data_IF_542028203401
#
_entry.id   IF_542028203401
#
_cell.length_a   1.000
_cell.length_b   1.000
_cell.length_c   1.000
_cell.angle_alpha   90.00
_cell.angle_beta   90.00
_cell.angle_gamma   90.00
#
_symmetry.space_group_name_H-M   'P 1'
#
loop_
_entity.id
_entity.type
_entity.pdbx_description
1 polymer ?
#
# COMPACT_ATOMS: atom_id res chain seq x y z
N UNK A 1 -17.06 -0.81 16.90
CA UNK A 1 -16.86 -1.62 15.41
C UNK A 1 -17.26 -0.63 14.43
N UNK A 2 -17.80 0.58 14.91
CA UNK A 2 -18.33 1.59 13.59
C UNK A 2 -17.22 2.16 12.51
N UNK A 3 -16.31 2.27 13.37
CA UNK A 3 -15.21 2.85 11.92
C UNK A 3 -14.19 2.00 11.24
N UNK A 4 -14.70 0.42 11.57
CA UNK A 4 -13.82 0.02 10.65
C UNK A 4 -13.66 -0.71 9.30
N UNK A 5 -14.98 0.09 9.04
CA UNK A 5 -15.78 0.04 7.46
C UNK A 5 -14.76 0.99 6.37
N UNK A 6 -14.06 1.73 7.24
CA UNK A 6 -13.61 2.94 6.30
C UNK A 6 -12.26 2.33 5.93
N UNK A 7 -11.65 1.40 6.62
CA UNK A 7 -10.25 1.18 6.43
C UNK A 7 -11.05 -0.48 5.13
N UNK A 8 -11.52 -1.00 5.08
CA UNK A 8 -11.85 -2.25 3.74
C UNK A 8 -11.47 -1.33 2.71
N UNK A 9 -12.07 -0.31 2.29
CA UNK A 9 -11.69 0.27 0.77
C UNK A 9 -10.24 0.24 0.55
N UNK A 10 -9.33 0.78 1.44
CA UNK A 10 -7.86 0.85 1.04
C UNK A 10 -7.33 -0.87 1.17
N UNK A 11 -8.07 -1.78 1.70
CA UNK A 11 -7.87 -3.12 1.90
C UNK A 11 -8.27 -3.81 0.37
N UNK A 12 -9.60 -3.54 0.03
CA UNK A 12 -9.90 -3.99 -1.58
C UNK A 12 -8.73 -3.48 -2.32
N UNK A 13 -8.04 -2.26 -2.27
CA UNK A 13 -7.76 -1.54 -3.23
C UNK A 13 -5.85 -2.33 -3.16
N UNK A 14 -5.27 -2.40 -1.53
CA UNK A 14 -4.22 -2.85 -2.27
C UNK A 14 -4.68 -4.27 -2.44
N UNK A 15 -5.29 -5.17 -1.89
CA UNK A 15 -5.28 -6.54 -2.33
C UNK A 15 -6.11 -6.73 -4.80
N UNK A 16 -6.95 -5.79 -4.63
CA UNK A 16 -6.52 -5.75 -6.18
C UNK A 16 -5.54 -5.02 -7.25
N UNK A 17 -4.35 -4.36 -6.16
CA UNK A 17 -2.62 -3.88 -6.84
C UNK A 17 -2.50 -5.40 -6.71
N UNK A 18 -1.99 -6.17 -5.30
CA UNK A 18 -1.55 -7.10 -5.19
C UNK A 18 -2.03 -8.32 -6.50
N UNK A 19 -3.23 -8.41 -6.83
CA UNK A 19 -3.67 -9.41 -7.68
C UNK A 19 -3.27 -8.93 -9.09
N UNK A 20 -3.17 -7.42 -9.40
CA UNK A 20 -1.87 -7.11 -10.87
C UNK A 20 -0.85 -7.51 -11.00
N UNK A 21 0.01 -7.11 -9.60
CA UNK A 21 1.20 -7.24 -10.03
C UNK A 21 1.00 -8.95 -9.98
N UNK A 22 0.60 -9.64 -9.46
CA UNK A 22 0.53 -11.10 -9.47
C UNK A 22 0.52 -11.55 -10.81
N UNK A 23 -0.64 -11.23 -11.79
CA UNK A 23 -1.26 -11.59 -13.05
C UNK A 23 0.37 -10.98 -14.01
N UNK A 24 0.75 -9.62 -13.56
CA UNK A 24 1.92 -9.13 -14.54
C UNK A 24 2.98 -9.93 -14.27
N UNK A 25 3.51 -10.33 -13.04
CA UNK A 25 4.58 -11.85 -12.71
C UNK A 25 3.85 -13.04 -14.08
N UNK A 26 2.95 -13.16 -14.23
CA UNK A 26 2.82 -14.30 -14.58
C UNK A 26 2.84 -14.42 -15.96
N UNK A 27 2.54 -13.48 -16.62
CA UNK A 27 2.78 -12.75 -18.22
C UNK A 27 3.73 -12.39 -18.61
N UNK A 28 4.75 -11.87 -17.87
CA UNK A 28 5.87 -11.18 -17.95
C UNK A 28 7.04 -11.19 -17.04
N UNK A 29 8.47 -10.81 -17.13
CA UNK A 29 9.20 -10.64 -16.32
C UNK A 29 9.30 -10.02 -14.99
N UNK A 30 8.10 -9.53 -14.83
CA UNK A 30 7.73 -8.63 -13.71
C UNK A 30 7.84 -9.31 -12.32
N UNK A 31 8.93 -8.90 -11.25
CA UNK A 31 9.02 -9.17 -9.93
C UNK A 31 7.68 -8.13 -8.97
N UNK A 32 7.87 -9.38 -8.01
CA UNK A 32 7.19 -8.73 -6.71
C UNK A 32 7.72 -7.81 -5.91
N UNK A 33 8.89 -7.45 -6.38
CA UNK A 33 10.02 -6.56 -5.74
C UNK A 33 9.65 -4.78 -6.51
N UNK A 34 9.52 -4.83 -7.84
CA UNK A 34 9.04 -4.15 -8.83
C UNK A 34 7.50 -3.34 -8.43
N UNK A 35 6.08 -4.59 -8.11
CA UNK A 35 5.53 -4.41 -7.44
C UNK A 35 5.22 -3.28 -6.31
N UNK A 36 6.64 -3.30 -5.89
CA UNK A 36 6.91 -3.00 -4.30
C UNK A 36 7.15 -1.73 -4.22
N UNK A 37 7.54 -1.02 -5.06
CA UNK A 37 7.87 0.75 -5.26
C UNK A 37 6.78 1.21 -5.44
N UNK A 38 5.75 1.14 -5.85
CA UNK A 38 4.71 1.88 -6.28
C UNK A 38 3.82 2.29 -4.75
N UNK A 39 3.31 1.26 -3.97
CA UNK A 39 2.81 1.44 -2.46
C UNK A 39 3.71 2.20 -1.59
N UNK A 40 5.40 1.77 -1.50
CA UNK A 40 6.16 2.26 -0.87
C UNK A 40 6.29 3.46 -1.06
N UNK A 41 6.86 4.47 -2.49
CA UNK A 41 6.61 5.61 -3.08
C UNK A 41 5.22 5.95 -2.45
N UNK A 42 4.80 5.85 -2.52
CA UNK A 42 3.23 6.31 -2.45
C UNK A 42 3.17 6.66 -0.71
N UNK A 43 3.73 5.88 -0.11
CA UNK A 43 3.51 6.36 1.76
C UNK A 43 4.55 7.33 1.80
N UNK A 44 5.87 7.44 1.04
CA UNK A 44 7.01 8.28 1.61
C UNK A 44 6.76 9.56 0.82
N UNK A 45 5.76 9.55 -0.49
CA UNK A 45 5.67 10.93 -0.88
C UNK A 45 4.50 11.20 0.02
N UNK A 46 3.18 10.96 0.36
CA UNK A 46 2.47 11.50 1.44
C UNK A 46 2.99 11.90 2.69
N UNK A 47 4.05 11.31 3.34
CA UNK A 47 4.67 11.43 4.48
C UNK A 47 5.94 12.83 4.15
N UNK A 48 6.47 13.01 3.28
CA UNK A 48 7.38 13.84 2.49
C UNK A 48 6.40 15.02 2.56
N UNK A 49 5.05 14.96 2.22
CA UNK A 49 3.94 16.32 1.89
C UNK A 49 3.45 16.54 3.66
N UNK A 50 3.24 15.73 4.22
CA UNK A 50 2.89 15.81 5.86
C UNK A 50 3.76 16.67 5.77
N UNK A 51 5.14 15.97 6.38
CA UNK A 51 6.63 16.30 6.89
C UNK A 51 7.16 18.24 6.78
N UNK A 52 6.99 18.63 5.30
CA UNK A 52 7.39 19.24 4.46
C UNK A 52 6.52 20.59 4.02
N UNK A 53 5.61 19.93 3.21
CA UNK A 53 4.16 20.69 2.81
C UNK A 53 3.35 21.36 4.20
N UNK A 54 2.83 20.81 4.71
CA UNK A 54 1.98 20.69 5.69
C UNK A 54 2.38 21.77 6.49
N UNK A 55 3.08 21.80 7.90
CA UNK A 55 3.43 22.88 8.32
C UNK A 55 3.40 24.31 7.72
N UNK A 56 3.33 24.59 5.91
CA UNK A 56 3.52 25.60 5.70
C UNK A 56 1.93 26.19 5.95
N UNK A 57 1.26 25.04 5.69
CA UNK A 57 -0.10 25.33 5.15
C UNK A 57 -1.22 26.01 6.93
N UNK A 58 -1.78 26.93 6.83
CA UNK A 58 -2.45 28.08 7.95
C UNK A 58 -3.25 27.76 8.43
N UNK A 59 -3.95 26.59 7.80
CA UNK A 59 -5.73 26.16 7.59
C UNK A 59 -5.88 24.59 8.58
N UNK A 60 -4.26 24.26 8.40
CA UNK A 60 -4.45 23.31 9.48
C UNK A 60 -4.76 21.74 8.62
N UNK A 61 -5.65 21.75 7.63
CA UNK A 61 -6.98 20.92 6.89
C UNK A 61 -5.86 19.79 6.39
N UNK A 62 -4.58 20.72 5.49
CA UNK A 62 -3.60 20.24 4.86
C UNK A 62 -2.67 18.98 5.23
N UNK A 63 -2.72 19.04 6.43
CA UNK A 63 -1.73 18.23 7.62
C UNK A 63 -2.73 16.84 8.11
N UNK A 64 -4.36 16.92 8.29
CA UNK A 64 -5.25 16.42 8.21
C UNK A 64 -5.75 15.49 6.98
N UNK A 65 -5.44 16.24 5.78
CA UNK A 65 -5.65 15.41 4.74
C UNK A 65 -4.55 14.37 4.42
N UNK A 66 -3.00 14.83 4.65
CA UNK A 66 -1.76 14.23 4.57
C UNK A 66 -1.67 12.97 5.93
N UNK A 67 -2.26 13.25 7.03
CA UNK A 67 -1.97 12.29 7.70
C UNK A 67 -3.14 11.51 7.38
N UNK A 68 -4.32 11.37 6.48
CA UNK A 68 -5.61 10.14 6.57
C UNK A 68 -4.99 9.41 5.12
N UNK A 69 -4.10 10.42 4.13
CA UNK A 69 -3.54 9.51 2.93
C UNK A 69 -2.09 8.87 3.22
N UNK A 70 -1.48 9.25 4.66
CA UNK A 70 -0.45 8.23 4.96
C UNK A 70 -0.85 7.02 5.42
N UNK A 71 -1.88 7.21 6.23
CA UNK A 71 -2.51 6.28 7.07
C UNK A 71 -3.14 5.30 5.66
N UNK A 72 -4.10 5.28 4.65
CA UNK A 72 -4.71 4.88 3.46
C UNK A 72 -3.70 4.08 2.77
N UNK A 73 -2.57 4.67 2.68
CA UNK A 73 -1.79 4.39 1.21
C UNK A 73 -0.81 3.29 2.25
N UNK A 74 -0.56 3.36 3.93
CA UNK A 74 0.22 2.52 4.79
C UNK A 74 -0.72 1.13 4.64
N UNK A 75 -2.04 1.06 4.82
CA UNK A 75 -3.00 -0.11 4.50
C UNK A 75 -2.77 -0.90 3.38
N UNK A 76 -2.70 -0.25 2.40
CA UNK A 76 -2.32 -0.68 0.70
C UNK A 76 -1.07 -1.35 0.54
N UNK A 77 0.13 -0.80 1.07
CA UNK A 77 1.36 -1.49 1.37
C UNK A 77 1.02 -2.82 2.27
N UNK A 78 0.40 -2.73 3.91
CA UNK A 78 0.63 -3.85 4.49
C UNK A 78 -0.26 -4.66 3.36
N UNK A 79 -1.63 -4.77 2.92
CA UNK A 79 -2.59 -6.00 2.58
C UNK A 79 -1.02 -6.30 1.34
N UNK A 80 -0.40 -5.74 0.32
CA UNK A 80 0.86 -6.14 -0.40
C UNK A 80 1.61 -6.93 0.07
N UNK A 81 2.40 -6.58 0.92
CA UNK A 81 3.02 -7.06 2.01
C UNK A 81 2.47 -8.60 2.36
N UNK A 82 0.85 -8.74 3.10
CA UNK A 82 0.46 -10.17 3.49
C UNK A 82 0.19 -10.66 2.00
N UNK A 83 0.14 -10.30 1.13
CA UNK A 83 -0.48 -11.18 -0.25
C UNK A 83 0.72 -11.55 -0.73
N UNK A 84 2.11 -11.03 -0.38
CA UNK A 84 3.52 -11.44 -0.71
C UNK A 84 3.46 -12.80 -0.34
N UNK A 85 3.64 -12.47 0.96
CA UNK A 85 3.77 -12.73 2.39
C UNK A 85 3.58 -14.23 2.00
N UNK A 86 1.85 -14.77 1.82
CA UNK A 86 0.98 -15.91 1.71
C UNK A 86 1.22 -16.65 0.35
N UNK A 87 1.63 -15.93 -0.39
CA UNK A 87 2.00 -16.73 -1.89
C UNK A 87 3.85 -17.27 -1.47
N UNK A 88 4.59 -16.17 -1.16
CA UNK A 88 5.93 -17.11 -0.73
C UNK A 88 5.97 -18.04 0.26
N UNK A 89 5.05 -18.15 0.97
CA UNK A 89 4.78 -19.13 2.39
C UNK A 89 3.79 -20.67 1.23
N UNK A 90 2.87 -20.55 -0.11
CA UNK A 90 2.60 -21.20 -0.63
C UNK A 90 3.50 -22.01 -1.60
N UNK A 91 4.51 -21.21 -2.27
CA UNK A 91 5.75 -21.74 -2.78
C UNK A 91 6.66 -22.26 -2.43
N UNK A 92 6.95 -21.83 -1.29
CA UNK A 92 7.92 -22.87 -0.14
C UNK A 92 7.74 -23.98 -0.17
N UNK A 93 6.46 -24.50 0.24
CA UNK A 93 5.65 -25.79 0.60
C UNK A 93 5.99 -26.41 -0.70
N UNK A 94 5.35 -26.21 -1.62
CA UNK A 94 5.43 -27.12 -3.10
C UNK A 94 6.61 -27.53 -3.18
N UNK A 95 7.59 -27.11 -3.00
CA UNK A 95 9.57 -27.24 -3.63
C UNK A 95 9.65 -28.34 -2.15
N UNK A 96 9.03 -28.32 -1.30
CA UNK A 96 9.51 -29.79 0.13
C UNK A 96 8.72 -30.71 -0.43
#
# INVERSE_FOLDING_TARGET
>A
MEGLYVYIWPVVIGAAYFAVVTLLKKYTRFSYKLGLILPVGLVLFFLAMLLFVAPQDTTGWAALGYVVMVVLTSIILVTYLLGWMIVSLVNKNKRA
#
